data_IF_050284698969
#
_entry.id   IF_050284698969
#
_cell.length_a   1.000
_cell.length_b   1.000
_cell.length_c   1.000
_cell.angle_alpha   90.00
_cell.angle_beta   90.00
_cell.angle_gamma   90.00
#
_symmetry.space_group_name_H-M   'P 1'
#
loop_
_entity.id
_entity.type
_entity.pdbx_description
1 polymer ?
#
# COMPACT_ATOMS: atom_id res chain seq x y z
N UNK A 1 36.34 -4.77 21.03
CA UNK A 1 36.82 -3.23 20.20
C UNK A 1 36.54 -4.62 18.82
N UNK A 2 35.30 -3.88 17.78
CA UNK A 2 35.15 -4.25 16.59
C UNK A 2 36.02 -4.27 15.63
N UNK A 3 35.94 -5.84 14.61
CA UNK A 3 36.93 -5.87 13.45
C UNK A 3 36.75 -4.37 12.58
N UNK A 4 36.01 -3.57 12.43
CA UNK A 4 35.53 -2.62 11.29
C UNK A 4 36.53 -1.61 12.42
N UNK A 5 36.63 -1.19 13.62
CA UNK A 5 36.61 -0.66 14.63
C UNK A 5 38.86 -0.40 14.43
N UNK A 6 39.05 -1.23 14.55
CA UNK A 6 40.30 -1.38 14.10
C UNK A 6 40.92 -1.00 12.84
N UNK A 7 39.91 -1.34 11.86
CA UNK A 7 40.25 -1.39 10.35
C UNK A 7 40.52 0.71 10.64
N UNK A 8 39.50 1.10 10.80
CA UNK A 8 39.13 2.69 11.14
C UNK A 8 40.56 3.45 11.48
N UNK A 9 41.05 2.99 12.79
CA UNK A 9 42.35 3.16 12.90
C UNK A 9 43.77 3.94 12.37
N UNK A 10 43.36 2.75 11.79
CA UNK A 10 44.41 2.30 10.66
C UNK A 10 44.45 3.11 9.14
N UNK A 11 43.40 3.69 9.07
CA UNK A 11 43.58 4.54 8.17
C UNK A 11 44.17 5.93 8.77
N UNK A 12 44.44 6.78 7.09
CA UNK A 12 45.25 7.92 7.05
C UNK A 12 44.38 8.74 8.04
N UNK A 13 44.87 10.17 8.55
CA UNK A 13 44.38 10.99 9.42
C UNK A 13 43.41 11.94 9.24
N UNK A 14 43.54 12.19 7.69
CA UNK A 14 42.26 13.04 7.35
C UNK A 14 41.02 11.58 6.36
N UNK A 15 41.39 10.76 6.47
CA UNK A 15 39.97 9.88 6.48
C UNK A 15 39.16 9.33 7.89
N UNK A 16 39.97 8.98 8.44
CA UNK A 16 39.72 9.42 9.65
C UNK A 16 38.76 10.43 10.37
N UNK A 17 39.72 11.52 10.21
CA UNK A 17 39.02 12.95 10.92
C UNK A 17 37.45 13.10 9.16
N UNK A 18 37.59 12.67 8.61
CA UNK A 18 36.21 12.94 7.47
C UNK A 18 34.92 11.82 8.34
N UNK A 19 35.34 10.58 8.47
CA UNK A 19 34.63 9.34 9.08
C UNK A 19 34.00 10.17 10.56
N UNK A 20 34.49 10.66 11.48
CA UNK A 20 34.70 11.78 12.62
C UNK A 20 33.80 12.37 12.43
N UNK A 21 33.76 13.19 11.75
CA UNK A 21 32.30 14.17 10.86
C UNK A 21 31.25 13.78 10.38
N UNK A 22 31.36 13.17 9.74
CA UNK A 22 30.54 11.87 8.78
C UNK A 22 29.62 11.70 10.53
N UNK A 23 30.22 10.93 10.68
CA UNK A 23 29.50 10.34 12.17
C UNK A 23 28.86 10.93 13.26
N UNK A 24 29.30 12.26 13.59
CA UNK A 24 29.29 13.66 14.17
C UNK A 24 27.46 14.04 13.44
N UNK A 25 27.88 13.85 12.25
CA UNK A 25 26.61 15.31 11.25
C UNK A 25 25.48 14.02 11.33
N UNK A 26 25.43 12.93 11.17
CA UNK A 26 24.86 11.72 11.30
C UNK A 26 23.87 11.84 12.52
N UNK A 27 24.47 11.80 13.71
CA UNK A 27 24.14 11.85 14.69
C UNK A 27 23.73 13.12 15.04
N UNK A 28 23.45 14.66 14.71
CA UNK A 28 22.95 15.53 14.25
C UNK A 28 21.81 15.44 13.66
N UNK A 29 21.95 14.94 12.31
CA UNK A 29 20.76 15.13 11.95
C UNK A 29 19.79 13.95 12.08
N UNK A 30 20.36 12.77 13.27
CA UNK A 30 19.58 11.72 13.49
C UNK A 30 18.19 12.85 14.90
N UNK A 31 19.00 13.56 15.35
CA UNK A 31 18.39 14.19 16.53
C UNK A 31 17.47 15.06 15.88
N UNK A 32 17.58 15.81 15.10
CA UNK A 32 16.49 16.73 14.33
C UNK A 32 15.62 15.52 14.14
N UNK A 33 16.02 14.58 13.21
CA UNK A 33 14.54 13.92 12.51
C UNK A 33 13.76 12.96 13.90
N UNK A 34 14.34 12.99 14.72
CA UNK A 34 13.60 12.14 16.04
C UNK A 34 12.81 13.00 16.80
N UNK A 35 13.55 14.81 16.77
CA UNK A 35 12.44 15.56 17.50
C UNK A 35 11.45 15.82 16.22
N UNK A 36 11.98 16.10 15.10
CA UNK A 36 10.60 16.39 14.13
C UNK A 36 9.58 15.30 14.28
N UNK A 37 10.50 13.87 13.93
CA UNK A 37 8.91 12.83 14.39
C UNK A 37 8.28 12.68 15.18
N UNK A 38 8.77 12.98 16.69
CA UNK A 38 8.06 13.62 18.07
C UNK A 38 6.92 14.28 17.72
N UNK A 39 7.54 15.38 17.12
CA UNK A 39 6.19 16.39 16.81
C UNK A 39 5.12 16.37 15.94
N UNK A 40 6.05 15.36 15.00
CA UNK A 40 4.11 15.43 13.96
C UNK A 40 3.64 14.09 15.11
N UNK A 41 3.96 13.08 15.52
CA UNK A 41 3.50 12.06 16.15
C UNK A 41 2.42 12.68 17.31
N UNK A 42 3.00 13.72 17.95
CA UNK A 42 1.96 14.77 19.06
C UNK A 42 1.09 15.28 18.20
N UNK A 43 1.59 15.89 17.31
CA UNK A 43 0.16 16.35 16.23
C UNK A 43 -0.55 15.54 15.81
N UNK A 44 -0.58 14.24 15.03
CA UNK A 44 -1.19 12.84 14.90
C UNK A 44 -2.29 12.70 16.01
N UNK A 45 -1.51 12.46 16.96
CA UNK A 45 -1.97 12.16 18.27
C UNK A 45 -3.26 13.43 18.89
N UNK A 46 -3.01 14.43 18.98
CA UNK A 46 -3.96 15.50 19.48
C UNK A 46 -5.22 15.44 18.03
N UNK A 47 -4.41 15.03 16.73
CA UNK A 47 -5.76 15.16 16.05
C UNK A 47 -6.47 13.75 15.90
N UNK A 48 -6.32 12.61 16.47
CA UNK A 48 -7.23 11.82 17.15
C UNK A 48 -6.42 10.86 15.73
N UNK A 49 -5.63 11.06 14.84
CA UNK A 49 -5.33 10.32 13.04
C UNK A 49 -4.83 8.82 12.83
N UNK A 50 -4.63 8.34 14.30
CA UNK A 50 -4.95 6.77 14.34
C UNK A 50 -6.09 5.96 14.29
N UNK A 51 -7.22 6.97 15.01
CA UNK A 51 -8.74 6.37 15.03
C UNK A 51 -9.59 6.75 13.59
N UNK A 52 -8.94 8.07 12.89
CA UNK A 52 -9.28 8.45 11.58
C UNK A 52 -8.91 7.50 10.13
N UNK A 53 -7.36 7.09 10.77
CA UNK A 53 -6.46 6.12 9.21
C UNK A 53 -7.31 4.54 10.18
N UNK A 54 -7.28 4.00 11.06
CA UNK A 54 -8.77 2.78 11.38
C UNK A 54 -9.78 3.24 10.83
N UNK A 55 -10.58 4.22 10.75
CA UNK A 55 -11.88 3.96 10.14
C UNK A 55 -11.73 4.29 8.56
N UNK A 56 -10.37 4.97 8.29
CA UNK A 56 -10.33 4.68 6.45
C UNK A 56 -10.17 3.38 6.08
N UNK A 57 -9.25 2.76 6.85
CA UNK A 57 -9.04 1.25 6.58
C UNK A 57 -10.23 0.40 6.44
N UNK A 58 -10.90 0.72 7.81
CA UNK A 58 -12.42 -0.52 7.40
C UNK A 58 -13.32 0.49 6.03
N UNK A 59 -13.20 1.47 5.99
CA UNK A 59 -14.15 1.96 4.76
C UNK A 59 -13.13 1.16 3.51
N UNK A 60 -12.53 1.25 3.31
CA UNK A 60 -11.43 0.58 2.22
C UNK A 60 -11.61 -0.89 2.02
N UNK A 61 -11.51 -1.52 3.43
CA UNK A 61 -11.78 -3.29 3.50
C UNK A 61 -13.02 -3.32 3.35
N UNK A 62 -14.09 -3.05 3.82
CA UNK A 62 -15.36 -2.91 3.33
C UNK A 62 -16.05 -2.76 1.77
N UNK A 63 -15.34 -1.83 1.10
CA UNK A 63 -15.23 -1.49 -0.50
C UNK A 63 -15.28 -2.63 -1.07
N UNK A 64 -13.48 -3.61 -0.91
CA UNK A 64 -12.86 -4.13 -1.20
C UNK A 64 -13.74 -5.54 -0.49
N UNK A 65 -14.65 -6.01 0.22
CA UNK A 65 -15.37 -6.96 0.43
C UNK A 65 -16.69 -6.93 -0.28
N UNK A 66 -17.21 -5.39 -0.45
CA UNK A 66 -18.08 -5.43 -1.45
C UNK A 66 -17.59 -6.09 -2.96
N UNK A 67 -16.55 -5.17 -3.37
CA UNK A 67 -16.39 -5.59 -4.60
C UNK A 67 -16.06 -7.20 -5.02
N UNK A 68 -15.39 -7.92 -4.09
CA UNK A 68 -14.97 -9.19 -4.19
C UNK A 68 -16.12 -9.96 -4.23
N UNK A 69 -17.56 -9.36 -3.62
CA UNK A 69 -18.67 -10.75 -3.23
C UNK A 69 -19.54 -10.56 -5.20
N UNK A 70 -19.49 -8.93 -5.44
CA UNK A 70 -19.92 -8.75 -6.69
C UNK A 70 -19.05 -9.69 -7.69
N UNK A 71 -18.16 -9.50 -7.81
CA UNK A 71 -17.59 -10.45 -8.75
C UNK A 71 -17.59 -11.74 -8.78
N UNK A 72 -17.53 -12.36 -7.15
CA UNK A 72 -17.79 -13.62 -7.01
C UNK A 72 -19.74 -14.07 -7.26
N UNK A 73 -20.50 -13.20 -7.47
CA UNK A 73 -21.95 -13.75 -7.73
C UNK A 73 -21.93 -13.46 -9.46
N UNK A 74 -22.20 -14.58 -9.66
CA UNK A 74 -22.48 -14.75 -11.38
C UNK A 74 -23.59 -13.91 -12.19
N UNK A 75 -23.19 -12.66 -12.86
CA UNK A 75 -24.17 -12.18 -13.57
C UNK A 75 -25.00 -13.14 -14.59
N UNK A 76 -26.36 -12.84 -15.19
CA UNK A 76 -27.28 -13.22 -15.66
C UNK A 76 -28.07 -12.49 -17.41
N UNK A 77 -27.38 -10.90 -16.52
CA UNK A 77 -27.82 -10.22 -17.45
C UNK A 77 -26.70 -9.24 -17.76
N UNK A 78 -26.77 -8.74 -19.17
CA UNK A 78 -25.81 -7.35 -19.37
C UNK A 78 -25.89 -6.29 -18.10
N UNK A 79 -27.16 -5.65 -17.51
CA UNK A 79 -26.75 -5.19 -16.68
C UNK A 79 -25.90 -5.41 -15.67
N UNK A 80 -26.23 -6.96 -15.22
CA UNK A 80 -25.00 -7.57 -13.99
C UNK A 80 -23.72 -7.62 -14.64
N UNK A 81 -23.29 -7.42 -16.02
CA UNK A 81 -21.93 -7.22 -16.51
C UNK A 81 -21.59 -5.71 -16.17
N UNK A 82 -22.30 -4.98 -16.62
CA UNK A 82 -22.08 -3.55 -16.15
C UNK A 82 -22.12 -2.93 -14.55
N UNK A 83 -22.75 -3.88 -13.86
CA UNK A 83 -22.05 -3.85 -12.23
C UNK A 83 -21.09 -3.76 -11.85
N UNK A 84 -21.00 -5.03 -12.60
CA UNK A 84 -18.96 -5.50 -12.43
C UNK A 84 -18.54 -4.60 -13.14
N UNK A 85 -18.03 -4.35 -14.24
CA UNK A 85 -16.98 -3.21 -14.61
C UNK A 85 -17.04 -2.03 -13.74
N UNK A 86 -18.20 -1.22 -13.11
CA UNK A 86 -18.31 -0.29 -12.42
C UNK A 86 -17.91 -0.72 -10.91
N UNK A 87 -17.83 -1.94 -10.46
CA UNK A 87 -16.75 -2.27 -9.51
C UNK A 87 -15.78 -2.12 -9.72
N UNK A 88 -15.13 -2.57 -10.56
CA UNK A 88 -13.91 -3.13 -11.19
C UNK A 88 -12.99 -1.77 -11.11
N UNK A 89 -13.58 -0.53 -12.21
CA UNK A 89 -13.36 0.97 -11.91
C UNK A 89 -12.96 1.32 -10.63
N UNK A 90 -14.12 1.23 -9.70
CA UNK A 90 -14.15 1.86 -8.48
C UNK A 90 -13.14 1.10 -7.59
N UNK A 91 -12.53 0.01 -7.76
CA UNK A 91 -11.90 -1.04 -6.55
C UNK A 91 -10.26 -0.10 -7.42
N UNK A 92 -9.74 0.14 -8.43
CA UNK A 92 -8.82 0.62 -9.31
C UNK A 92 -8.06 -0.61 -9.38
N UNK A 93 -8.20 -1.45 -9.81
CA UNK A 93 -7.20 -3.01 -9.95
C UNK A 93 -6.66 -2.51 -10.99
N UNK A 94 -5.22 -2.76 -10.47
CA UNK A 94 -4.52 -2.36 -11.92
C UNK A 94 -3.88 -3.84 -12.62
N UNK A 95 -3.78 -4.68 -11.91
CA UNK A 95 -3.17 -6.13 -12.85
C UNK A 95 -4.09 -7.41 -13.02
N UNK A 96 -3.77 -8.15 -14.03
CA UNK A 96 -4.68 -8.86 -14.30
C UNK A 96 -6.02 -9.58 -13.63
N UNK A 97 -6.74 -8.86 -13.37
CA UNK A 97 -8.01 -8.25 -12.07
C UNK A 97 -9.03 -9.53 -12.06
N UNK A 98 -9.25 -9.88 -11.06
CA UNK A 98 -10.65 -10.89 -10.85
C UNK A 98 -12.08 -10.56 -11.43
N UNK A 99 -11.85 -9.25 -11.09
CA UNK A 99 -12.95 -8.45 -11.97
C UNK A 99 -13.17 -9.08 -13.82
N UNK A 100 -12.14 -9.01 -14.65
CA UNK A 100 -12.24 -9.61 -15.53
C UNK A 100 -12.27 -11.13 -16.61
N UNK A 101 -11.63 -11.81 -15.41
CA UNK A 101 -12.02 -13.27 -14.83
C UNK A 101 -13.49 -13.48 -14.88
N UNK A 102 -14.07 -12.99 -13.84
CA UNK A 102 -15.70 -12.75 -13.60
C UNK A 102 -16.15 -12.44 -14.36
N UNK A 103 -16.20 -11.38 -15.37
CA UNK A 103 -17.00 -10.65 -16.53
C UNK A 103 -16.64 -11.60 -17.70
N UNK A 104 -15.67 -12.45 -17.78
CA UNK A 104 -15.41 -13.22 -19.21
C UNK A 104 -16.01 -14.24 -18.53
N UNK A 105 -15.99 -14.63 -18.16
CA UNK A 105 -16.81 -15.94 -17.43
C UNK A 105 -18.58 -15.80 -17.61
N UNK A 106 -19.09 -14.47 -17.47
CA UNK A 106 -20.16 -14.16 -17.51
C UNK A 106 -20.59 -13.80 -18.78
N UNK A 107 -19.97 -13.29 -19.60
CA UNK A 107 -19.87 -13.37 -20.95
C UNK A 107 -20.42 -14.82 -21.85
N UNK A 108 -19.16 -15.37 -21.23
CA UNK A 108 -19.67 -16.72 -22.13
C UNK A 108 -20.93 -17.64 -21.72
N UNK A 109 -21.41 -17.02 -20.52
CA UNK A 109 -22.65 -17.89 -19.82
C UNK A 109 -23.65 -17.27 -20.48
N UNK A 110 -23.36 -16.04 -21.00
CA UNK A 110 -24.70 -15.09 -21.70
C UNK A 110 -24.27 -15.90 -23.54
N UNK A 111 -23.52 -15.76 -24.28
CA UNK A 111 -23.34 -16.39 -25.07
C UNK A 111 -23.90 -18.08 -25.35
N UNK A 112 -23.57 -19.02 -24.39
CA UNK A 112 -23.56 -20.12 -24.32
C UNK A 112 -25.52 -20.41 -24.35
N UNK A 113 -26.17 -19.48 -23.76
CA UNK A 113 -27.31 -19.42 -23.38
C UNK A 113 -27.81 -19.35 -24.44
N UNK A 114 -27.94 -18.03 -25.49
CA UNK A 114 -28.48 -18.03 -26.35
C UNK A 114 -27.92 -18.62 -27.67
N UNK A 115 -26.88 -19.24 -27.74
CA UNK A 115 -26.58 -20.47 -28.90
C UNK A 115 -27.34 -21.84 -29.06
N UNK A 116 -28.24 -21.74 -27.56
CA UNK A 116 -29.03 -23.19 -26.89
C UNK A 116 -30.64 -22.78 -27.06
N UNK A 117 -30.94 -21.41 -27.35
CA UNK A 117 -32.37 -20.73 -27.51
C UNK A 117 -33.07 -20.58 -28.52
#
# INVERSE_FOLDING_TARGET
MSFNDRKAEQQPEPVRAWYKACAEQKSESEALWKAYKTKVEEIDCEAGMDGLEDAYNDSVDAMWQIGHRIFATPAHTLDGIIIKIRAGDRMGAPDANEAFLSIAADVRRLAAAEATS
#
